data_IF_481653950547
#
_entry.id   IF_481653950547
#
_cell.length_a   1.000
_cell.length_b   1.000
_cell.length_c   1.000
_cell.angle_alpha   90.00
_cell.angle_beta   90.00
_cell.angle_gamma   90.00
#
_symmetry.space_group_name_H-M   'P 1'
#
loop_
_entity.id
_entity.type
_entity.pdbx_description
1 polymer ?
#
# COMPACT_ATOMS: atom_id res chain seq x y z
N UNK A 1 11.95 -2.78 11.95
CA UNK A 1 12.43 -1.39 11.40
C UNK A 1 11.06 -1.64 10.34
N UNK A 2 10.78 -0.10 10.19
CA UNK A 2 9.98 0.07 9.51
C UNK A 2 10.87 0.35 8.03
N UNK A 3 10.08 -0.45 6.78
CA UNK A 3 10.30 0.23 5.62
C UNK A 3 10.03 1.21 5.14
N UNK A 4 10.90 1.87 4.31
CA UNK A 4 9.99 3.53 3.31
C UNK A 4 9.14 3.26 2.75
N UNK A 5 7.74 3.79 3.44
CA UNK A 5 6.70 3.97 2.77
C UNK A 5 6.12 5.62 3.29
N UNK A 6 4.78 5.62 2.36
CA UNK A 6 4.07 6.94 2.38
C UNK A 6 2.54 6.98 3.30
N UNK A 7 2.56 7.49 3.76
CA UNK A 7 1.18 7.23 5.10
C UNK A 7 0.19 7.87 3.69
N UNK A 8 -0.95 7.55 3.47
CA UNK A 8 -2.04 7.80 2.50
C UNK A 8 -3.68 7.56 2.82
N UNK A 9 -4.48 8.98 3.22
CA UNK A 9 -5.35 8.90 3.54
C UNK A 9 -6.54 9.20 2.32
N UNK A 10 -7.68 8.68 2.78
CA UNK A 10 -8.55 8.27 1.36
C UNK A 10 -9.20 9.33 1.65
N UNK A 11 -10.12 10.58 0.70
CA UNK A 11 -11.64 10.83 1.26
C UNK A 11 -11.96 10.80 0.02
N UNK A 12 -13.30 10.34 -0.15
CA UNK A 12 -14.12 10.70 -1.40
C UNK A 12 -15.44 10.36 -1.16
N UNK A 13 -16.25 10.85 -2.33
CA UNK A 13 -18.02 10.79 -1.62
C UNK A 13 -18.49 9.30 -1.70
N UNK A 14 -19.58 9.20 -0.77
CA UNK A 14 -19.86 8.39 -0.42
C UNK A 14 -18.76 7.11 0.95
N UNK A 15 -17.79 8.19 1.33
CA UNK A 15 -16.87 7.40 2.27
C UNK A 15 -17.66 8.35 3.66
N UNK A 16 -17.82 7.53 4.62
CA UNK A 16 -18.26 8.12 6.18
C UNK A 16 -17.14 8.84 6.74
N UNK A 17 -15.98 7.58 6.93
CA UNK A 17 -14.76 7.98 7.67
C UNK A 17 -13.94 7.80 6.53
N UNK A 18 -12.64 8.87 6.56
CA UNK A 18 -11.73 8.31 5.71
C UNK A 18 -11.09 7.30 6.18
N UNK A 19 -10.28 6.58 4.99
CA UNK A 19 -9.66 5.09 5.13
C UNK A 19 -8.14 5.86 5.55
N UNK A 20 -7.40 4.79 5.97
CA UNK A 20 -5.69 5.20 5.83
C UNK A 20 -5.24 3.59 5.02
N UNK A 21 -4.09 3.64 4.25
CA UNK A 21 -3.10 2.78 3.68
C UNK A 21 -2.27 3.41 3.67
N UNK A 22 -1.17 2.76 3.53
CA UNK A 22 0.64 2.38 3.21
C UNK A 22 0.96 2.09 1.95
N UNK A 23 1.86 3.12 1.02
CA UNK A 23 2.18 2.58 -0.16
C UNK A 23 3.79 2.55 0.24
N UNK A 24 4.15 1.30 0.09
CA UNK A 24 5.78 0.67 -0.02
C UNK A 24 6.00 0.80 -1.41
N UNK A 25 7.43 0.23 -1.49
CA UNK A 25 8.03 0.68 -2.73
C UNK A 25 8.72 -1.24 -3.09
N UNK A 26 8.50 -1.03 -4.93
CA UNK A 26 8.78 -2.23 -5.13
C UNK A 26 10.52 -3.15 -5.51
N UNK A 27 11.09 -1.29 -5.23
CA UNK A 27 12.83 -1.69 -5.36
C UNK A 27 13.20 -2.27 -3.85
N UNK A 28 12.17 -2.02 -2.60
CA UNK A 28 13.01 -2.09 -1.22
C UNK A 28 12.39 -3.24 -0.85
N UNK A 29 11.99 -4.42 -1.59
CA UNK A 29 12.31 -5.78 -0.88
C UNK A 29 12.65 -6.17 0.44
N UNK A 30 13.94 -6.04 0.05
CA UNK A 30 14.65 -6.18 1.63
C UNK A 30 14.00 -5.98 3.28
N UNK A 31 13.68 -4.56 2.65
CA UNK A 31 13.04 -3.46 3.90
C UNK A 31 11.85 -4.48 4.06
N UNK A 32 10.99 -4.48 3.03
CA UNK A 32 9.48 -4.36 3.36
C UNK A 32 9.16 -5.76 3.92
N UNK A 33 10.42 -7.04 3.28
CA UNK A 33 10.04 -8.18 3.83
C UNK A 33 10.33 -8.35 5.78
N UNK A 34 10.98 -7.18 6.22
CA UNK A 34 11.29 -6.78 7.62
C UNK A 34 10.74 -5.99 8.42
N UNK A 35 9.23 -5.10 7.53
CA UNK A 35 8.29 -4.47 7.78
C UNK A 35 6.97 -5.64 8.98
N UNK A 36 7.38 -4.63 10.07
CA UNK A 36 6.52 -5.12 11.20
C UNK A 36 4.84 -5.17 10.66
N UNK A 37 4.52 -3.95 10.13
CA UNK A 37 2.75 -3.79 9.66
C UNK A 37 2.21 -4.52 8.40
N UNK A 38 3.85 -4.99 7.24
CA UNK A 38 3.25 -5.26 6.17
C UNK A 38 3.28 -6.78 6.03
N UNK A 39 3.84 -7.52 7.17
CA UNK A 39 4.48 -8.72 7.69
C UNK A 39 2.72 -9.04 8.55
N UNK A 40 1.86 -7.88 8.92
CA UNK A 40 0.60 -8.92 9.80
C UNK A 40 -0.38 -8.86 8.54
N UNK A 41 -0.20 -8.24 7.02
CA UNK A 41 -1.22 -8.13 6.07
C UNK A 41 -0.84 -10.16 5.43
N UNK A 42 -2.07 -10.50 5.16
CA UNK A 42 -1.72 -11.47 4.47
C UNK A 42 -0.87 -11.79 3.29
N UNK A 43 0.03 -12.64 3.45
CA UNK A 43 0.61 -12.85 2.23
C UNK A 43 0.35 -12.12 0.89
N UNK A 44 -0.96 -13.13 0.67
CA UNK A 44 -2.04 -12.62 -0.53
C UNK A 44 -2.83 -11.23 -1.10
N UNK A 45 -2.65 -10.10 0.05
CA UNK A 45 -2.78 -8.43 -0.34
C UNK A 45 -1.62 -8.01 -0.17
N UNK A 46 -0.20 -8.41 0.13
CA UNK A 46 0.36 -7.67 0.56
C UNK A 46 1.07 -6.40 -0.68
N UNK A 47 0.42 -7.06 -2.06
CA UNK A 47 0.94 -6.50 -3.60
C UNK A 47 0.02 -5.35 -3.78
N UNK A 48 -0.52 -5.45 -2.64
CA UNK A 48 -2.05 -4.25 -3.09
C UNK A 48 -1.35 -2.67 -2.30
N UNK A 49 -0.38 -2.95 -1.13
CA UNK A 49 0.33 -2.07 -0.89
C UNK A 49 1.50 -1.38 -1.94
N UNK A 50 2.22 -2.52 -2.46
CA UNK A 50 3.41 -2.06 -3.16
C UNK A 50 3.01 -1.43 -4.57
N UNK A 51 3.88 -0.17 -4.61
CA UNK A 51 3.75 0.97 -5.69
C UNK A 51 4.75 0.04 -6.69
N UNK A 52 4.43 -0.04 -8.30
CA UNK A 52 5.49 -0.75 -9.22
C UNK A 52 6.28 0.27 -9.59
N UNK A 53 8.05 0.26 -10.04
CA UNK A 53 8.58 1.22 -10.37
C UNK A 53 8.66 1.04 -11.74
N UNK A 54 7.72 1.82 -12.46
CA UNK A 54 8.34 2.34 -13.84
C UNK A 54 9.62 2.48 -14.47
N UNK A 55 10.39 1.93 -14.60
CA UNK A 55 11.79 2.44 -14.54
C UNK A 55 11.80 3.42 -16.27
N UNK A 56 11.08 3.37 -16.98
CA UNK A 56 11.09 4.27 -18.21
C UNK A 56 10.59 5.30 -18.27
N UNK A 57 9.91 5.61 -17.24
CA UNK A 57 9.10 6.54 -16.78
C UNK A 57 9.93 7.56 -15.32
N UNK A 58 10.80 6.85 -14.84
CA UNK A 58 10.53 7.20 -13.43
C UNK A 58 10.08 7.07 -12.47
N UNK A 59 8.67 6.76 -12.34
CA UNK A 59 7.31 7.23 -11.37
C UNK A 59 6.86 5.61 -10.76
N UNK A 60 6.54 6.11 -10.14
CA UNK A 60 5.55 4.78 -9.37
C UNK A 60 3.93 4.95 -9.33
N UNK A 61 3.77 3.88 -10.02
CA UNK A 61 2.59 3.26 -9.95
C UNK A 61 1.89 2.67 -8.97
N UNK A 62 0.85 3.41 -8.41
CA UNK A 62 0.01 3.04 -7.05
C UNK A 62 -1.73 3.13 -6.93
N UNK A 63 -2.03 1.71 -7.40
CA UNK A 63 -3.48 1.81 -7.98
C UNK A 63 -4.30 1.42 -6.93
N UNK A 64 -5.16 2.22 -6.44
CA UNK A 64 -6.35 1.94 -5.05
C UNK A 64 -7.57 1.47 -5.33
N UNK A 65 -7.64 0.24 -5.10
CA UNK A 65 -8.94 -0.48 -5.28
C UNK A 65 -9.57 -0.34 -3.80
N UNK A 66 -11.31 0.36 -4.40
CA UNK A 66 -11.29 0.71 -2.68
C UNK A 66 -12.81 -0.78 -1.95
N UNK A 67 -12.56 -1.99 -3.24
CA UNK A 67 -13.41 -2.92 -3.18
C UNK A 67 -13.12 -3.58 -4.27
N UNK A 68 -13.44 -4.75 -3.99
CA UNK A 68 -13.51 -6.34 -4.75
C UNK A 68 -12.08 -6.99 -4.83
N UNK A 69 -11.92 -8.11 -5.74
CA UNK A 69 -11.07 -8.64 -5.55
C UNK A 69 -9.39 -8.56 -5.13
N UNK A 70 -9.36 -7.01 -5.68
CA UNK A 70 -8.00 -6.46 -5.98
C UNK A 70 -8.08 -5.24 -4.37
N UNK A 71 -8.64 -5.54 -3.51
CA UNK A 71 -8.99 -4.45 -2.69
C UNK A 71 -7.96 -4.35 -1.74
N UNK A 72 -7.26 -2.82 -1.63
CA UNK A 72 -6.22 -2.51 -1.06
C UNK A 72 -6.45 -2.90 0.33
N UNK A 73 -5.22 -2.54 0.78
CA UNK A 73 -5.65 -3.51 2.47
C UNK A 73 -5.67 -1.42 3.12
N UNK A 74 -6.64 -1.35 4.39
CA UNK A 74 -6.71 -0.12 4.69
C UNK A 74 -6.57 -0.17 6.18
N UNK A 75 -5.98 0.40 6.99
CA UNK A 75 -5.64 0.66 8.38
C UNK A 75 -6.62 1.16 8.90
N UNK A 76 -7.45 0.52 10.12
CA UNK A 76 -7.42 1.42 11.14
C UNK A 76 -6.99 2.15 12.44
N UNK A 77 -5.87 3.05 12.37
CA UNK A 77 -5.03 4.00 13.19
C UNK A 77 -5.66 4.34 14.52
#
# INVERSE_FOLDING_TARGET
MEAPYISVAIYMRGLLTHVYTRLYFSDESSANEKDALLNQVSEARQHTLIAHHNESEGIYEFDIHMQGKNETVFFQL
#
